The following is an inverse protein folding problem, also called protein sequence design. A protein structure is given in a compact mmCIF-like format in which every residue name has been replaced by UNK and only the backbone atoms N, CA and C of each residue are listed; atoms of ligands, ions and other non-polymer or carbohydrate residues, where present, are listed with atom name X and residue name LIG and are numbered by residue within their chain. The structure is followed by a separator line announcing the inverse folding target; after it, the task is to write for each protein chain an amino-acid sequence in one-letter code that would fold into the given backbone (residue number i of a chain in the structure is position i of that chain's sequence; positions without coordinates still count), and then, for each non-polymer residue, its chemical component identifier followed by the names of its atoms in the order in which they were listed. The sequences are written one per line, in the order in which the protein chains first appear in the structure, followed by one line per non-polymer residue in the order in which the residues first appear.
data_IF_978729186392
#
_entry.id   IF_978729186392
#
_cell.length_a   1.000
_cell.length_b   1.000
_cell.length_c   1.000
_cell.angle_alpha   90.00
_cell.angle_beta   90.00
_cell.angle_gamma   90.00
#
_symmetry.space_group_name_H-M   'P 1'
#
loop_
_entity.id
_entity.type
_entity.pdbx_description
1 polymer ?
#
# COMPACT_ATOMS: atom_id res chain seq x y z
N UNK A 1 5.66 24.60 -5.88
CA UNK A 1 5.36 25.10 -4.75
C UNK A 1 3.71 23.72 -4.57
N UNK A 2 4.08 22.42 -4.45
CA UNK A 2 3.47 21.22 -4.31
C UNK A 2 3.84 20.34 -3.44
N UNK A 3 5.05 20.20 -2.84
CA UNK A 3 6.03 18.58 -2.65
C UNK A 3 5.54 19.43 -1.20
N UNK A 4 5.54 20.23 -0.51
CA UNK A 4 4.59 19.86 0.90
C UNK A 4 3.76 19.28 1.11
N UNK A 5 2.51 19.69 0.19
CA UNK A 5 1.18 18.46 0.24
C UNK A 5 1.58 17.39 0.07
N UNK A 6 2.09 16.91 -1.57
CA UNK A 6 2.38 15.68 -1.57
C UNK A 6 2.82 14.73 -0.32
N UNK A 7 4.04 15.78 0.15
CA UNK A 7 4.79 14.95 1.51
C UNK A 7 3.25 14.78 2.68
N UNK A 8 2.44 15.43 3.10
CA UNK A 8 1.63 14.85 4.01
C UNK A 8 0.78 13.95 3.17
N UNK A 9 0.08 13.98 2.09
CA UNK A 9 -0.35 12.74 1.21
C UNK A 9 0.29 11.76 1.31
N UNK A 10 1.42 11.59 1.41
CA UNK A 10 2.13 10.85 1.26
C UNK A 10 2.73 9.56 2.73
N UNK A 11 2.93 10.74 3.76
CA UNK A 11 2.91 10.12 5.40
C UNK A 11 1.38 9.73 5.36
N UNK A 12 0.22 9.79 5.18
CA UNK A 12 -1.20 9.63 5.30
C UNK A 12 -0.85 7.91 4.97
N UNK A 13 -0.61 8.12 3.59
CA UNK A 13 -0.36 6.31 2.78
C UNK A 13 0.02 5.83 3.49
N UNK A 14 1.14 5.89 3.83
CA UNK A 14 2.39 5.24 4.78
C UNK A 14 1.91 4.70 5.67
N UNK A 15 0.74 5.28 6.92
CA UNK A 15 0.37 5.64 8.46
C UNK A 15 -0.22 4.09 7.84
N UNK A 16 -1.24 4.40 6.85
CA UNK A 16 -3.04 3.39 6.63
C UNK A 16 -1.99 1.85 5.67
N UNK A 17 -1.01 1.95 5.55
CA UNK A 17 -0.16 0.85 4.50
C UNK A 17 0.69 0.05 6.00
N UNK A 18 1.24 0.41 6.65
CA UNK A 18 1.06 0.11 8.02
C UNK A 18 0.52 -0.67 8.64
N UNK A 19 -0.77 -0.11 8.83
CA UNK A 19 -2.21 -0.64 9.67
C UNK A 19 -2.91 -2.17 9.05
N UNK A 20 -2.37 -2.23 7.64
CA UNK A 20 -2.96 -3.32 6.75
C UNK A 20 -2.84 -4.65 7.15
N UNK A 21 -2.13 -4.93 7.50
CA UNK A 21 -1.19 -6.25 8.17
C UNK A 21 -1.81 -6.83 9.07
N UNK A 22 -1.52 -6.09 10.65
CA UNK A 22 -2.27 -6.28 11.72
C UNK A 22 -3.94 -6.04 11.46
N UNK A 23 -4.97 -5.54 10.61
CA UNK A 23 -5.64 -5.33 10.27
C UNK A 23 -6.48 -6.74 9.64
N UNK A 24 -5.98 -7.20 8.74
CA UNK A 24 -6.16 -8.57 8.30
C UNK A 24 -5.74 -9.67 9.22
N UNK A 25 -4.79 -10.00 9.59
CA UNK A 25 -4.36 -10.80 10.33
C UNK A 25 -4.55 -11.04 11.63
N UNK A 26 -6.23 -10.93 12.12
CA UNK A 26 -7.06 -10.62 13.13
C UNK A 26 -7.16 -12.98 12.95
N UNK A 27 -6.78 -13.60 12.16
CA UNK A 27 -6.54 -14.76 12.18
C UNK A 27 -5.23 -15.47 12.09
N UNK A 28 -4.20 -15.77 13.24
CA UNK A 28 -3.08 -16.08 13.04
C UNK A 28 -2.53 -17.31 11.94
N UNK A 29 -3.43 -18.14 11.38
CA UNK A 29 -3.34 -18.65 10.06
C UNK A 29 -2.88 -18.07 8.60
N UNK A 30 -3.33 -17.13 8.81
CA UNK A 30 -3.35 -16.04 7.80
C UNK A 30 -2.11 -15.57 7.80
N UNK A 31 -1.58 -15.20 9.01
CA UNK A 31 -0.03 -14.36 9.03
C UNK A 31 1.19 -15.40 8.84
N UNK A 32 0.68 -16.14 9.32
CA UNK A 32 1.42 -17.61 9.45
C UNK A 32 1.96 -18.43 7.71
N UNK A 33 0.93 -18.29 7.13
CA UNK A 33 0.36 -18.93 5.61
C UNK A 33 1.35 -17.41 5.13
N UNK A 34 1.10 -16.36 4.94
CA UNK A 34 1.93 -15.10 4.09
C UNK A 34 3.47 -15.26 4.47
N UNK A 35 3.68 -15.38 6.02
CA UNK A 35 5.12 -15.34 6.27
C UNK A 35 6.07 -16.57 5.42
N UNK A 36 5.16 -18.09 5.29
CA UNK A 36 5.89 -19.10 4.77
C UNK A 36 5.81 -18.84 3.19
N UNK A 37 4.97 -18.07 2.91
CA UNK A 37 4.46 -17.85 1.39
C UNK A 37 6.25 -16.55 1.30
N UNK A 38 6.66 -15.86 1.69
CA UNK A 38 7.68 -14.95 1.85
C UNK A 38 8.49 -15.94 1.43
N UNK A 39 9.00 -17.18 3.15
CA UNK A 39 10.44 -17.65 2.94
C UNK A 39 10.27 -18.56 1.72
N UNK A 40 9.33 -18.64 1.17
CA UNK A 40 9.30 -20.11 -0.10
C UNK A 40 9.83 -19.10 -1.42
N UNK A 41 9.16 -17.94 -1.21
CA UNK A 41 10.24 -16.38 -2.30
C UNK A 41 11.39 -16.71 -2.28
N UNK A 42 12.27 -16.60 -1.12
CA UNK A 42 13.14 -16.26 -0.84
C UNK A 42 13.32 -14.34 0.00
N UNK A 43 12.49 -14.46 0.25
CA UNK A 43 11.78 -13.15 1.39
C UNK A 43 11.95 -13.52 2.86
N UNK A 44 13.02 -12.83 3.44
CA UNK A 44 13.07 -12.24 4.89
C UNK A 44 11.33 -11.67 5.37
N UNK A 45 10.64 -12.31 6.21
CA UNK A 45 9.32 -12.24 6.46
C UNK A 45 9.14 -10.48 6.91
N UNK A 46 10.17 -9.93 8.05
CA UNK A 46 10.48 -8.44 8.16
C UNK A 46 10.42 -7.65 6.80
N UNK A 47 11.23 -7.99 5.43
CA UNK A 47 11.13 -7.56 4.50
C UNK A 47 10.00 -7.89 3.30
N UNK A 48 9.16 -8.84 3.73
CA UNK A 48 7.93 -9.15 3.06
C UNK A 48 6.83 -8.15 3.47
N UNK A 49 7.08 -8.27 4.48
CA UNK A 49 6.16 -6.93 5.58
C UNK A 49 6.09 -5.77 4.42
N UNK A 50 7.71 -5.12 5.02
CA UNK A 50 8.01 -3.75 4.71
C UNK A 50 7.58 -3.46 3.08
N UNK A 51 7.89 -4.17 1.98
CA UNK A 51 7.78 -4.13 0.96
C UNK A 51 6.12 -4.46 0.57
N UNK A 52 5.10 -5.24 1.09
CA UNK A 52 3.92 -5.19 0.82
C UNK A 52 3.48 -3.75 1.41
N UNK A 53 3.66 -3.42 2.48
CA UNK A 53 3.20 -2.21 3.19
C UNK A 53 3.82 -0.48 2.25
N UNK A 54 4.99 -0.60 1.48
CA UNK A 54 5.70 0.19 0.75
C UNK A 54 4.59 -0.28 -0.70
N UNK A 55 4.46 -0.87 -1.14
CA UNK A 55 3.82 -0.86 -2.54
C UNK A 55 2.26 -0.87 -2.01
N UNK A 56 1.76 -0.62 -1.07
CA UNK A 56 0.54 -0.62 -0.59
C UNK A 56 0.26 1.22 -0.58
N UNK A 57 1.19 1.71 0.18
CA UNK A 57 1.12 3.04 -0.06
C UNK A 57 1.35 3.98 -0.92
N UNK A 58 2.08 2.95 -2.15
CA UNK A 58 2.56 3.57 -3.07
C UNK A 58 1.08 3.53 -4.62
N UNK A 59 0.36 2.75 -4.37
CA UNK A 59 -0.85 2.24 -5.02
C UNK A 59 -1.83 3.49 -4.39
N UNK A 60 -1.65 3.66 -3.00
CA UNK A 60 -2.61 4.46 -2.42
C UNK A 60 -2.25 5.78 -3.18
N UNK A 61 -1.23 6.30 -3.05
CA UNK A 61 -0.53 7.73 -3.25
C UNK A 61 -1.09 7.39 -4.79
N UNK A 62 -0.77 6.79 -5.89
CA UNK A 62 -0.79 6.63 -6.97
C UNK A 62 -2.17 7.20 -7.44
N UNK A 63 -3.21 6.48 -6.76
CA UNK A 63 -5.05 6.96 -6.85
C UNK A 63 -4.85 8.45 -6.59
N UNK A 64 -4.39 8.95 -5.60
CA UNK A 64 -4.22 10.57 -5.95
C UNK A 64 -3.75 11.35 -6.59
N UNK A 65 -2.06 10.69 -6.81
CA UNK A 65 -1.69 11.66 -7.89
C UNK A 65 -2.43 11.36 -9.54
N UNK A 66 -3.44 10.61 -9.71
CA UNK A 66 -3.76 10.17 -11.04
C UNK A 66 -5.52 11.17 -10.67
N UNK A 67 -5.89 11.38 -9.62
CA UNK A 67 -7.32 12.05 -9.92
C UNK A 67 -6.29 13.53 -9.65
N UNK A 68 -5.40 13.60 -9.20
CA UNK A 68 -5.00 15.41 -9.04
C UNK A 68 -4.41 15.68 -10.08
N UNK A 69 -3.87 14.72 -11.90
CA UNK A 69 -3.59 14.74 -12.64
C UNK A 69 -4.75 15.30 -14.02
N UNK A 70 -6.51 14.59 -12.96
CA UNK A 70 -7.60 14.84 -13.38
C UNK A 70 -8.08 16.00 -13.13
N UNK A 71 -7.39 17.01 -12.38
CA UNK A 71 -8.03 17.99 -12.00
C UNK A 71 -8.81 17.94 -10.31
N UNK A 72 -8.97 16.89 -9.91
CA UNK A 72 -9.38 16.83 -8.38
C UNK A 72 -7.91 17.51 -7.20
N UNK A 73 -8.31 17.29 -6.17
CA UNK A 73 -7.64 17.69 -4.91
C UNK A 73 -6.69 16.78 -5.03
N UNK A 74 -5.77 16.70 -4.15
CA UNK A 74 -4.50 15.57 -3.76
C UNK A 74 -4.58 16.30 -2.38
N UNK A 75 -5.27 15.86 -1.25
CA UNK A 75 -5.95 15.82 -0.10
C UNK A 75 -5.98 14.84 0.91
N UNK A 76 -5.56 14.75 1.62
CA UNK A 76 -6.35 13.46 3.27
C UNK A 76 -7.55 13.34 2.73
N UNK A 77 -8.10 14.42 3.21
CA UNK A 77 -9.68 13.93 2.73
C UNK A 77 -9.84 13.40 1.49
N UNK A 78 -9.36 13.68 0.25
CA UNK A 78 -9.43 12.94 -0.74
C UNK A 78 -8.80 11.57 -1.11
N UNK A 79 -8.35 11.34 0.00
CA UNK A 79 -7.28 9.83 -0.01
C UNK A 79 -8.48 9.24 0.89
N UNK A 80 -9.06 9.85 1.74
CA UNK A 80 -9.88 9.13 3.20
C UNK A 80 -11.30 9.00 2.35
N UNK A 81 -11.66 9.70 1.35
CA UNK A 81 -12.73 9.53 0.27
C UNK A 81 -12.67 8.48 -0.48
N UNK A 82 -11.56 7.89 -0.44
CA UNK A 82 -11.09 7.35 -1.89
C UNK A 82 -11.50 5.81 -1.69
N UNK A 83 -12.21 5.02 -2.37
CA UNK A 83 -12.85 3.39 -1.89
C UNK A 83 -11.94 2.69 -1.74
N UNK A 84 -11.37 1.28 -0.76
CA UNK A 84 -10.66 0.62 -0.72
C UNK A 84 -10.85 -0.25 -1.92
N UNK A 85 -11.85 -1.09 -2.86
CA UNK A 85 -11.90 -1.16 -4.06
C UNK A 85 -11.18 -0.46 -5.08
N UNK A 86 -11.01 0.85 -5.10
CA UNK A 86 -10.59 1.76 -6.34
C UNK A 86 -9.25 1.61 -6.27
N UNK A 87 -8.44 1.57 -4.77
CA UNK A 87 -7.59 1.21 -4.78
C UNK A 87 -6.56 -0.11 -5.17
N UNK A 88 -7.26 -1.74 -4.70
CA UNK A 88 -7.02 -3.07 -5.22
C UNK A 88 -7.17 -3.03 -6.81
N UNK A 89 -8.16 -2.14 -7.50
CA UNK A 89 -8.15 -1.88 -8.85
C UNK A 89 -6.80 -1.42 -9.37
N UNK A 90 -6.44 -0.58 -8.91
CA UNK A 90 -5.24 0.41 -9.55
C UNK A 90 -4.31 -0.85 -9.71
N UNK A 91 -4.08 -2.13 -8.63
CA UNK A 91 -2.90 -2.77 -8.59
C UNK A 91 -2.98 -3.90 -10.05
N UNK A 92 -4.04 -3.75 -10.48
CA UNK A 92 -3.94 -4.68 -12.02
C UNK A 92 -4.11 -3.92 -12.97
N UNK A 93 -3.91 -2.78 -13.43
CA UNK A 93 -4.18 -1.91 -14.14
C UNK A 93 -2.71 -0.84 -14.22
N UNK A 94 -1.98 -1.40 -13.75
CA UNK A 94 -0.78 -0.48 -13.65
C UNK A 94 0.39 -1.56 -14.03
N UNK A 95 1.69 -1.04 -15.08
CA UNK A 95 2.67 -1.75 -15.00
C UNK A 95 3.51 -0.99 -13.64
N UNK A 96 4.80 -2.18 -13.21
CA UNK A 96 5.54 -2.10 -12.49
C UNK A 96 6.06 -1.47 -11.66
N UNK A 97 6.69 -0.59 -13.14
CA UNK A 97 7.39 0.04 -13.04
C UNK A 97 6.66 2.22 -13.08
N UNK A 98 4.93 1.64 -13.25
CA UNK A 98 4.24 2.85 -12.58
C UNK A 98 4.06 3.61 -11.53
N UNK A 99 4.21 2.30 -10.38
CA UNK A 99 4.01 3.17 -9.52
C UNK A 99 5.31 3.94 -8.69
N UNK A 100 6.79 3.54 -9.50
CA UNK A 100 7.89 4.33 -8.80
C UNK A 100 6.88 5.94 -9.33
N UNK A 101 6.33 6.16 -9.67
CA UNK A 101 6.21 7.90 -9.97
C UNK A 101 5.71 7.97 -8.77
N UNK A 102 4.57 7.15 -7.92
CA UNK A 102 4.23 7.52 -6.93
C UNK A 102 4.85 7.90 -5.60
N UNK A 103 6.47 7.25 -6.16
CA UNK A 103 7.40 7.97 -4.89
C UNK A 103 7.62 9.15 -4.48
N UNK A 104 7.79 9.77 -3.25
CA UNK A 104 8.42 10.51 -2.57
C UNK A 104 9.36 11.38 -3.00
N UNK A 105 9.32 12.74 -3.67
CA UNK A 105 10.81 13.20 -3.69
C UNK A 105 12.02 13.28 -2.75
N UNK A 106 11.62 12.84 -1.48
CA UNK A 106 12.15 13.09 -0.03
C UNK A 106 11.89 11.70 0.86
N UNK A 107 12.06 11.08 1.26
CA UNK A 107 12.13 10.25 1.95
C UNK A 107 12.30 10.96 3.56
N UNK A 108 11.22 10.31 4.25
CA UNK A 108 10.83 10.53 5.49
C UNK A 108 12.09 10.51 6.65
N UNK A 109 13.02 9.12 6.27
CA UNK A 109 13.32 8.44 6.93
C UNK A 109 14.23 7.63 6.59
N UNK A 110 15.22 7.26 6.68
CA UNK A 110 16.82 5.85 6.40
C UNK A 110 16.01 4.84 6.03
N UNK A 111 14.95 4.48 6.77
CA UNK A 111 14.15 2.79 6.15
C UNK A 111 12.83 3.20 5.31
N UNK A 112 12.65 4.32 4.78
CA UNK A 112 11.61 4.60 3.95
C UNK A 112 12.16 4.40 2.96
N UNK A 113 13.49 5.36 2.49
CA UNK A 113 14.82 5.24 1.60
C UNK A 113 14.76 4.05 1.00
N UNK A 114 15.40 3.01 2.05
CA UNK A 114 16.01 1.76 1.88
C UNK A 114 14.53 0.85 1.44
N UNK A 115 13.13 0.89 1.86
CA UNK A 115 12.20 0.10 1.21
C UNK A 115 11.97 0.69 -0.07
N UNK A 116 12.07 2.10 -0.28
CA UNK A 116 11.47 2.42 -1.95
C UNK A 116 12.86 2.45 -2.92
N UNK A 117 14.08 1.70 -1.78
CA UNK A 117 15.22 1.01 -3.17
C UNK A 117 14.89 0.02 -3.25
N UNK A 118 14.52 -0.69 -2.34
CA UNK A 118 14.37 -2.05 -2.38
C UNK A 118 13.18 -2.35 -3.82
N UNK A 119 12.46 -1.77 -3.39
CA UNK A 119 10.95 -1.91 -4.32
C UNK A 119 11.72 -1.05 -5.65
N UNK A 120 12.07 -0.16 -5.97
CA UNK A 120 12.54 0.07 -7.22
C UNK A 120 13.29 -0.65 -8.01
N UNK A 121 14.38 -1.95 -7.19
CA UNK A 121 15.14 -2.72 -7.85
C UNK A 121 14.19 -3.56 -7.61
N UNK A 122 13.37 -4.67 -7.16
CA UNK A 122 12.41 -5.21 -7.67
C UNK A 122 11.28 -5.29 -8.74
N UNK A 123 10.68 -3.67 -9.07
CA UNK A 123 10.19 -3.38 -10.26
C UNK A 123 11.12 -3.45 -11.69
N UNK A 124 12.52 -3.12 -11.58
CA UNK A 124 13.13 -3.39 -12.77
C UNK A 124 13.65 -4.83 -12.94
N UNK A 125 13.64 -5.67 -12.08
CA UNK A 125 14.21 -7.15 -12.23
C UNK A 125 13.76 -7.49 -12.83
N UNK A 126 13.90 -8.85 -13.82
CA UNK A 126 13.22 -9.98 -14.47
C UNK A 126 13.64 -10.97 -13.47
N UNK A 127 12.89 -12.33 -14.22
CA UNK A 127 13.02 -13.70 -13.88
C UNK A 127 12.05 -13.82 -12.71
N UNK A 128 13.38 -14.66 -11.39
CA UNK A 128 12.47 -14.62 -10.16
C UNK A 128 12.20 -13.93 -9.61
N UNK A 129 12.58 -12.78 -9.20
CA UNK A 129 12.59 -11.44 -8.81
C UNK A 129 11.60 -10.90 -9.29
N UNK A 130 10.92 -10.68 -10.74
CA UNK A 130 9.25 -10.08 -11.31
C UNK A 130 8.26 -11.11 -10.65
N UNK A 131 8.68 -12.17 -10.54
CA UNK A 131 7.40 -13.59 -9.47
C UNK A 131 6.88 -12.83 -8.19
N UNK A 132 8.14 -12.18 -7.47
CA UNK A 132 8.25 -11.69 -6.46
C UNK A 132 7.71 -10.23 -6.66
N UNK A 133 7.27 -9.94 -7.34
CA UNK A 133 6.74 -8.58 -7.34
C UNK A 133 5.26 -8.83 -7.93
N UNK A 134 4.83 -9.42 -8.76
CA UNK A 134 3.61 -10.00 -8.94
C UNK A 134 2.65 -10.43 -7.68
N UNK A 135 3.51 -11.55 -7.01
CA UNK A 135 3.01 -11.84 -5.46
C UNK A 135 2.93 -10.65 -4.81
N UNK A 136 3.73 -9.69 -4.68
CA UNK A 136 3.39 -8.60 -3.87
C UNK A 136 2.38 -8.16 -4.25
N UNK A 137 2.05 -7.37 -5.66
CA UNK A 137 0.60 -6.89 -6.04
C UNK A 137 -0.54 -7.75 -5.38
N UNK A 138 -0.45 -8.75 -5.56
CA UNK A 138 -1.26 -9.88 -5.60
C UNK A 138 -1.64 -10.14 -4.11
N UNK A 139 -1.14 -9.82 -3.33
CA UNK A 139 -1.03 -9.89 -1.62
C UNK A 139 -1.79 -8.33 -1.56
N UNK A 140 -0.89 -7.39 -1.91
CA UNK A 140 -2.03 -5.90 -1.70
C UNK A 140 -3.33 -5.99 -2.32
N UNK A 141 -2.99 -6.65 -3.70
CA UNK A 141 -4.60 -6.34 -3.77
C UNK A 141 -5.83 -7.23 -3.02
N UNK A 142 -5.65 -8.37 -2.52
CA UNK A 142 -5.99 -9.16 -1.85
C UNK A 142 -6.85 -8.51 -0.42
N UNK A 143 -5.30 -8.13 0.23
CA UNK A 143 -5.89 -7.24 1.33
C UNK A 143 -6.54 -5.71 1.50
N UNK A 144 -6.59 -5.56 0.43
CA UNK A 144 -7.88 -4.34 0.08
C UNK A 144 -9.14 -4.97 -0.32
N UNK A 145 -9.06 -5.67 -1.29
CA UNK A 145 -10.36 -6.68 -1.74
C UNK A 145 -11.02 -7.23 -0.28
N UNK A 146 -10.35 -7.73 0.81
CA UNK A 146 -10.80 -8.66 2.54
C UNK A 146 -11.04 -7.41 3.50
N UNK A 147 -10.31 -6.04 3.24
CA UNK A 147 -10.57 -5.23 3.96
C UNK A 147 -11.95 -4.41 3.29
N UNK A 148 -12.19 -4.38 1.89
CA UNK A 148 -13.45 -3.44 1.47
C UNK A 148 -14.50 -4.49 1.51
N UNK A 149 -14.57 -5.90 1.68
CA UNK A 149 -15.44 -6.90 1.88
C UNK A 149 -15.99 -6.63 3.58
N UNK A 150 -15.55 -6.17 4.37
CA UNK A 150 -15.82 -5.95 5.50
C UNK A 150 -17.08 -5.23 5.90
N UNK A 151 -17.29 -3.91 5.02
CA UNK A 151 -18.21 -3.29 5.36
C UNK A 151 -19.33 -3.60 4.51
N UNK A 152 -20.52 -3.94 5.02
CA UNK A 152 -22.22 -4.74 4.68
C UNK A 152 -23.27 -4.16 3.97
N UNK A 153 -22.62 -2.25 3.93
CA UNK A 153 -23.77 -1.55 3.44
C UNK A 153 -23.59 -0.16 2.91
N UNK A 154 -21.62 -0.35 2.97
CA UNK A 154 -21.25 0.96 2.13
C UNK A 154 -19.89 0.72 1.61
N UNK A 155 -19.52 1.24 0.46
CA UNK A 155 -17.93 1.04 -0.22
C UNK A 155 -17.46 1.45 0.33
N UNK A 156 -16.60 0.52 1.24
CA UNK A 156 -15.19 1.03 2.43
C UNK A 156 -14.35 1.69 1.48
N UNK A 157 -13.97 2.85 2.30
CA UNK A 157 -12.89 3.65 1.97
C UNK A 157 -11.52 3.71 2.73
N UNK A 158 -10.59 4.67 2.29
CA UNK A 158 -9.65 4.03 2.78
C UNK A 158 -9.92 5.54 4.62
N UNK A 159 -10.97 5.94 4.49
CA UNK A 159 -11.42 6.70 5.84
C UNK A 159 -11.90 5.50 6.73
N UNK A 160 -12.50 4.78 6.51
CA UNK A 160 -13.00 3.99 7.21
C UNK A 160 -11.95 2.86 7.50
N UNK A 161 -10.51 2.43 7.25
CA UNK A 161 -9.85 1.79 7.34
C UNK A 161 -8.86 2.36 8.14
N UNK A 162 -8.83 3.97 8.12
CA UNK A 162 -8.19 5.30 9.07
C UNK A 162 -9.31 4.45 10.49
N UNK A 163 -10.31 4.92 10.59
CA UNK A 163 -11.08 4.59 11.55
C UNK A 163 -10.71 2.87 11.87
N UNK A 164 -11.06 2.16 11.30
CA UNK A 164 -10.45 0.51 11.80
C UNK A 164 -9.08 0.78 12.64
N UNK A 165 -8.08 1.14 12.08
CA UNK A 165 -6.80 1.22 12.57
C UNK A 165 -6.92 2.13 13.94
N UNK A 166 -7.45 3.14 14.02
CA UNK A 166 -7.44 3.83 15.19
C UNK A 166 -8.29 2.87 16.23
N UNK A 167 -9.17 2.04 16.01
CA UNK A 167 -10.36 1.72 17.27
C UNK A 167 -9.31 0.32 17.55
N UNK A 168 -8.23 -0.24 16.46
CA UNK A 168 -7.53 -1.33 16.95
C UNK A 168 -6.14 -0.67 17.55
N UNK A 169 -6.16 1.04 18.10
CA UNK A 169 -4.88 1.24 18.44
C UNK A 169 -3.24 1.25 17.94
N UNK A 170 -3.46 1.09 16.47
CA UNK A 170 -2.69 1.00 15.23
C UNK A 170 -2.44 2.50 14.82
N UNK A 171 -3.09 3.49 15.23
CA UNK A 171 -2.64 4.83 14.84
C UNK A 171 -3.28 5.63 15.92
N UNK A 172 -2.33 6.91 16.50
CA UNK A 172 -2.65 7.50 16.93
C UNK A 172 -3.82 8.05 17.29
#
# INVERSE_FOLDING_TARGET
MNSARDNVVWRECRALSRCLLPLIDQETWRRDRRHDDFRERGLDVPQGERLLGTFAALTMHTVILDAAAAGRPSTVEALHATALRTVAHTVMNRRDYEFLSAAPAQADDDMEEHNLAAFRLLAYQTGRAAHVFAYLGSQVRATFDTLASRSRTTTATCGDLRQWASQAKLLP
#
